data_IF_576560955584
#
_entry.id   IF_576560955584
#
_cell.length_a   1.000
_cell.length_b   1.000
_cell.length_c   1.000
_cell.angle_alpha   90.00
_cell.angle_beta   90.00
_cell.angle_gamma   90.00
#
_symmetry.space_group_name_H-M   'P 1'
#
loop_
_entity.id
_entity.type
_entity.pdbx_description
1 polymer ?
#
# COMPACT_ATOMS: atom_id res chain seq x y z
N UNK A 1 -25.89 -1.93 -12.91
CA UNK A 1 -24.87 -2.04 -11.65
C UNK A 1 -25.05 -1.49 -10.42
N UNK A 2 -25.41 -2.49 -9.32
CA UNK A 2 -25.74 -1.59 -8.16
C UNK A 2 -24.38 -0.95 -7.45
N UNK A 3 -24.78 0.06 -6.91
CA UNK A 3 -23.92 1.26 -5.96
C UNK A 3 -22.79 0.84 -5.42
N UNK A 4 -23.63 -0.50 -4.52
CA UNK A 4 -22.79 -1.72 -3.65
C UNK A 4 -21.48 -2.15 -3.88
N UNK A 5 -21.59 -2.55 -5.45
CA UNK A 5 -20.40 -3.24 -5.95
C UNK A 5 -19.07 -2.46 -6.53
N UNK A 6 -19.46 -1.24 -6.95
CA UNK A 6 -18.40 -0.12 -7.05
C UNK A 6 -17.63 0.65 -5.44
N UNK A 7 -18.45 0.14 -4.25
CA UNK A 7 -17.98 0.38 -2.95
C UNK A 7 -17.19 -0.69 -2.26
N UNK A 8 -17.13 -1.98 -3.21
CA UNK A 8 -16.66 -2.85 -3.25
C UNK A 8 -14.94 -2.37 -3.12
N UNK A 9 -13.92 -2.79 -1.92
CA UNK A 9 -12.21 -2.26 -2.04
C UNK A 9 -12.13 -3.18 -2.89
N UNK A 10 -12.18 -4.37 -3.03
CA UNK A 10 -11.70 -5.48 -4.37
C UNK A 10 -12.03 -4.88 -5.69
N UNK A 11 -12.85 -4.97 -5.87
CA UNK A 11 -13.60 -4.48 -7.08
C UNK A 11 -12.85 -2.56 -7.77
N UNK A 12 -12.96 -2.28 -6.52
CA UNK A 12 -12.16 -0.69 -6.55
C UNK A 12 -10.86 -1.15 -6.84
N UNK A 13 -9.97 -1.75 -6.37
CA UNK A 13 -8.81 -1.70 -6.55
C UNK A 13 -8.24 -2.68 -7.79
N UNK A 14 -9.04 -3.64 -8.14
CA UNK A 14 -8.95 -4.05 -9.70
C UNK A 14 -9.06 -2.92 -10.74
N UNK A 15 -10.23 -2.15 -10.64
CA UNK A 15 -10.08 -0.89 -11.88
C UNK A 15 -9.76 -0.21 -11.58
N UNK A 16 -9.10 0.33 -10.73
CA UNK A 16 -8.25 1.46 -10.05
C UNK A 16 -7.97 2.29 -11.28
N UNK A 17 -7.16 2.08 -12.40
CA UNK A 17 -6.81 2.92 -13.37
C UNK A 17 -8.10 3.84 -13.98
N UNK A 18 -9.09 2.59 -14.28
CA UNK A 18 -10.79 3.09 -15.00
C UNK A 18 -11.52 4.13 -13.87
N UNK A 19 -10.80 3.98 -12.86
CA UNK A 19 -12.08 5.39 -11.73
C UNK A 19 -11.28 6.07 -11.57
N UNK A 20 -10.12 6.04 -11.55
CA UNK A 20 -9.35 7.52 -11.18
C UNK A 20 -9.38 8.30 -12.21
N UNK A 21 -9.34 7.39 -13.71
CA UNK A 21 -9.67 8.31 -15.18
C UNK A 21 -11.20 9.04 -14.83
N UNK A 22 -12.11 7.87 -14.85
CA UNK A 22 -13.37 8.61 -14.51
C UNK A 22 -13.74 10.03 -13.46
N UNK A 23 -12.76 9.68 -12.55
CA UNK A 23 -12.71 11.03 -11.24
C UNK A 23 -12.03 12.18 -11.31
N UNK A 24 -10.66 11.89 -12.51
CA UNK A 24 -10.16 13.38 -12.98
C UNK A 24 -11.35 13.84 -14.19
N UNK A 25 -11.87 12.99 -14.84
CA UNK A 25 -12.89 13.44 -15.70
C UNK A 25 -13.93 14.28 -15.62
N UNK A 26 -14.40 13.59 -14.13
CA UNK A 26 -15.55 14.45 -13.47
C UNK A 26 -15.03 15.47 -12.98
N UNK A 27 -13.94 15.68 -12.50
CA UNK A 27 -13.19 17.07 -11.51
C UNK A 27 -13.01 17.97 -12.56
N UNK A 28 -12.55 17.34 -13.61
CA UNK A 28 -12.44 18.56 -14.80
C UNK A 28 -13.68 19.41 -15.35
N UNK A 29 -14.61 18.41 -15.23
CA UNK A 29 -16.19 18.32 -15.86
C UNK A 29 -16.84 19.65 -14.66
N UNK A 30 -16.48 19.30 -13.70
CA UNK A 30 -17.13 20.26 -13.18
C UNK A 30 -16.39 21.72 -12.39
N UNK A 31 -14.89 21.57 -12.36
CA UNK A 31 -14.14 22.71 -12.55
C UNK A 31 -14.63 23.31 -13.62
N UNK A 32 -14.70 22.87 -14.70
CA UNK A 32 -14.92 23.50 -16.07
C UNK A 32 -16.47 24.15 -16.14
N UNK A 33 -17.55 23.47 -15.52
CA UNK A 33 -18.51 24.04 -15.43
C UNK A 33 -19.21 25.19 -14.80
N UNK A 34 -18.05 25.08 -13.14
CA UNK A 34 -18.04 26.00 -12.05
C UNK A 34 -17.76 27.34 -12.94
N UNK A 35 -15.88 27.23 -13.67
CA UNK A 35 -15.23 28.15 -14.43
C UNK A 35 -16.29 29.21 -15.25
N UNK A 36 -16.96 28.42 -16.22
CA UNK A 36 -17.49 29.16 -17.08
C UNK A 36 -19.06 29.74 -16.40
N UNK A 37 -19.81 29.34 -15.41
CA UNK A 37 -21.11 29.67 -14.59
C UNK A 37 -20.95 30.62 -14.02
N UNK A 38 -19.34 31.28 -13.88
CA UNK A 38 -19.79 32.28 -13.13
C UNK A 38 -18.31 33.29 -13.68
N UNK A 39 -18.19 33.24 -15.06
CA UNK A 39 -16.82 33.79 -15.55
C UNK A 39 -15.77 34.10 -14.78
N UNK A 40 -14.95 32.88 -14.57
CA UNK A 40 -14.06 32.76 -13.75
C UNK A 40 -12.89 32.92 -14.48
N UNK A 41 -12.06 34.38 -15.06
CA UNK A 41 -10.79 34.88 -15.56
C UNK A 41 -10.06 33.94 -15.87
N UNK A 42 -9.40 33.44 -16.83
CA UNK A 42 -8.18 32.20 -16.76
C UNK A 42 -8.59 31.08 -16.26
N UNK A 43 -9.64 30.19 -16.43
CA UNK A 43 -10.06 29.27 -15.69
C UNK A 43 -8.98 28.18 -16.46
N UNK A 44 -8.17 28.48 -17.39
CA UNK A 44 -7.16 27.24 -17.77
C UNK A 44 -6.42 26.92 -16.68
N UNK A 45 -6.39 28.02 -15.57
CA UNK A 45 -5.36 27.66 -14.36
C UNK A 45 -5.79 26.49 -13.33
N UNK A 46 -7.60 26.74 -13.52
CA UNK A 46 -8.12 25.90 -12.12
C UNK A 46 -7.84 24.38 -12.99
N UNK A 47 -8.51 24.35 -14.12
CA UNK A 47 -8.29 22.83 -14.99
C UNK A 47 -7.39 22.23 -15.04
N UNK A 48 -5.78 23.06 -15.05
CA UNK A 48 -4.57 22.28 -14.58
C UNK A 48 -4.13 22.27 -13.72
N UNK A 49 -4.78 23.39 -12.43
CA UNK A 49 -5.24 22.56 -10.70
C UNK A 49 -5.70 21.57 -10.69
N UNK A 50 -6.49 21.45 -11.07
CA UNK A 50 -7.50 19.81 -10.74
C UNK A 50 -6.85 19.02 -11.15
N UNK A 51 -6.52 18.43 -12.43
CA UNK A 51 -5.37 17.87 -13.17
C UNK A 51 -3.88 17.60 -11.89
N UNK A 52 -3.38 18.76 -11.79
CA UNK A 52 -2.31 18.57 -11.14
C UNK A 52 -2.23 17.76 -9.62
N UNK A 53 -3.02 18.17 -9.26
CA UNK A 53 -3.61 17.72 -7.46
C UNK A 53 -3.75 16.40 -7.64
N UNK A 54 -5.01 15.73 -8.31
CA UNK A 54 -5.48 14.32 -8.45
C UNK A 54 -3.85 13.46 -9.29
N UNK A 55 -3.41 13.70 -10.28
CA UNK A 55 -2.03 13.53 -11.32
C UNK A 55 -2.06 11.78 -11.44
N UNK A 56 -1.23 11.35 -10.58
CA UNK A 56 -0.97 9.93 -10.77
C UNK A 56 -1.54 9.09 -9.62
N UNK A 57 -1.67 9.70 -8.39
CA UNK A 57 -2.00 9.16 -7.03
C UNK A 57 -3.67 9.01 -7.15
N UNK A 58 -3.94 7.99 -7.11
CA UNK A 58 -5.31 6.74 -7.25
C UNK A 58 -5.93 6.95 -5.56
N UNK A 59 -4.46 7.32 -4.48
CA UNK A 59 -5.77 7.27 -3.31
C UNK A 59 -5.38 8.65 -2.51
N UNK A 60 -6.44 8.53 -1.80
CA UNK A 60 -6.60 10.22 -0.75
C UNK A 60 -5.77 10.61 0.00
N UNK A 61 -4.85 10.07 0.82
CA UNK A 61 -3.90 10.80 1.25
C UNK A 61 -2.07 11.18 0.53
N UNK A 62 -2.39 10.41 -0.71
CA UNK A 62 -1.38 11.18 -2.12
C UNK A 62 -1.84 12.49 -2.17
N UNK A 63 -3.32 12.82 -2.58
CA UNK A 63 -3.65 13.61 -3.15
C UNK A 63 -3.60 15.00 -2.16
N UNK A 64 -4.23 14.81 -0.92
CA UNK A 64 -4.17 15.49 0.41
C UNK A 64 -2.64 16.38 0.23
N UNK A 65 -1.81 15.54 0.45
CA UNK A 65 -0.58 16.21 0.49
C UNK A 65 -0.13 17.05 -0.77
N UNK A 66 -0.37 16.45 -2.16
CA UNK A 66 -0.26 17.50 -3.43
C UNK A 66 -0.72 18.52 -3.43
N UNK A 67 -2.04 18.72 -2.71
CA UNK A 67 -2.65 19.38 -2.57
C UNK A 67 -2.29 20.64 -1.67
N UNK A 68 -1.59 20.22 -0.29
CA UNK A 68 -1.55 21.08 0.65
C UNK A 68 0.19 21.52 0.08
N UNK A 69 1.00 20.80 -0.42
CA UNK A 69 2.31 21.37 -1.17
C UNK A 69 2.27 22.40 -2.55
N UNK A 70 0.86 22.31 -3.05
CA UNK A 70 0.41 23.13 -4.17
C UNK A 70 0.39 24.44 -3.91
N UNK A 71 -0.51 24.39 -2.31
CA UNK A 71 -1.32 25.73 -2.12
C UNK A 71 -0.27 26.25 -1.65
N UNK A 72 0.29 25.99 -0.28
CA UNK A 72 1.65 26.71 0.02
C UNK A 72 2.77 27.02 -0.82
N UNK A 73 3.19 26.25 -1.77
CA UNK A 73 3.97 26.78 -2.51
C UNK A 73 3.76 27.63 -3.72
N UNK A 74 2.46 27.61 -4.29
CA UNK A 74 1.53 28.72 -4.94
C UNK A 74 1.22 29.84 -4.13
N UNK A 75 0.93 30.18 -3.32
CA UNK A 75 1.08 31.34 -2.03
C UNK A 75 2.44 31.84 -1.95
N UNK A 76 3.14 31.09 -1.45
CA UNK A 76 4.35 31.52 -0.97
C UNK A 76 5.19 31.87 -2.48
N UNK A 77 4.89 31.29 -3.46
CA UNK A 77 6.07 31.86 -4.77
C UNK A 77 4.95 32.98 -5.18
N UNK A 78 4.09 33.04 -5.27
CA UNK A 78 3.09 34.46 -5.64
C UNK A 78 3.75 35.58 -4.90
N UNK A 79 3.70 35.33 -3.22
CA UNK A 79 3.68 36.38 -2.46
C UNK A 79 4.91 36.98 -2.27
N UNK A 80 6.18 36.11 -2.78
CA UNK A 80 7.39 36.71 -3.02
C UNK A 80 7.39 37.45 -4.04
N UNK A 81 6.98 37.13 -5.39
CA UNK A 81 6.94 37.93 -7.03
C UNK A 81 5.97 38.66 -6.36
N UNK A 82 4.90 38.94 -5.72
CA UNK A 82 4.12 40.41 -5.49
C UNK A 82 5.59 41.09 -4.78
N UNK A 83 5.76 40.83 -3.73
CA UNK A 83 6.73 41.50 -2.57
C UNK A 83 7.88 42.04 -3.48
N UNK A 84 8.88 41.35 -4.60
CA UNK A 84 9.39 42.10 -5.24
C UNK A 84 9.00 43.36 -6.35
N UNK A 85 7.89 42.65 -6.80
CA UNK A 85 7.50 43.95 -7.56
C UNK A 85 7.08 45.38 -7.23
N UNK A 86 6.69 44.74 -5.84
CA UNK A 86 6.22 46.16 -4.87
C UNK A 86 7.55 46.93 -3.96
N UNK A 87 8.35 46.08 -3.83
CA UNK A 87 9.69 46.94 -3.70
C UNK A 87 10.09 48.29 -3.91
N UNK A 88 10.13 49.11 -3.47
CA UNK A 88 10.79 50.52 -4.37
C UNK A 88 11.94 50.47 -4.67
N UNK A 89 12.81 49.73 -4.72
CA UNK A 89 13.81 49.18 -5.07
C UNK A 89 14.37 49.80 -6.56
N UNK A 90 15.32 49.63 -7.08
CA UNK A 90 16.40 49.67 -8.40
C UNK A 90 15.89 48.75 -9.33
N UNK A 91 14.97 49.24 -10.10
CA UNK A 91 14.54 47.66 -10.52
C UNK A 91 14.95 46.83 -11.57
N UNK A 92 16.41 47.43 -12.43
CA UNK A 92 16.99 46.52 -13.41
C UNK A 92 18.00 45.55 -12.93
N UNK A 93 17.93 45.51 -11.35
CA UNK A 93 19.29 45.21 -10.98
C UNK A 93 18.46 43.72 -9.95
N UNK A 94 17.55 44.32 -9.08
CA UNK A 94 17.06 43.81 -8.34
C UNK A 94 16.01 42.67 -8.12
N UNK A 95 15.02 42.86 -9.40
CA UNK A 95 14.14 41.79 -9.71
C UNK A 95 14.78 40.75 -10.13
N UNK A 96 15.49 40.58 -11.26
CA UNK A 96 16.15 39.49 -11.72
C UNK A 96 16.92 38.71 -10.76
N UNK A 97 17.78 39.42 -9.59
CA UNK A 97 18.59 38.78 -8.72
C UNK A 97 17.54 38.07 -7.40
N UNK A 98 16.32 38.80 -7.14
CA UNK A 98 15.62 38.36 -6.36
C UNK A 98 14.73 36.72 -6.82
N UNK A 99 14.65 37.09 -8.18
CA UNK A 99 13.93 36.19 -8.82
C UNK A 99 14.78 34.99 -8.61
N UNK A 100 16.07 35.08 -9.35
CA UNK A 100 16.50 33.88 -9.24
C UNK A 100 17.43 33.11 -8.32
N UNK A 101 17.21 34.08 -7.03
CA UNK A 101 17.44 33.80 -5.44
C UNK A 101 16.56 33.24 -4.78
N UNK A 102 15.06 33.79 -5.49
CA UNK A 102 13.98 32.68 -5.16
C UNK A 102 13.80 30.88 -5.57
N UNK A 103 13.97 31.09 -7.26
CA UNK A 103 14.34 29.68 -7.85
C UNK A 103 14.98 28.88 -7.22
N UNK A 104 16.71 29.44 -6.99
CA UNK A 104 17.93 28.96 -6.15
C UNK A 104 17.44 28.07 -4.88
N UNK A 105 16.42 28.72 -4.19
CA UNK A 105 15.98 28.26 -2.81
C UNK A 105 14.70 26.98 -3.13
N UNK A 106 14.34 28.00 -4.09
CA UNK A 106 12.82 26.65 -4.46
C UNK A 106 13.47 25.65 -5.37
N UNK A 107 14.63 25.15 -6.39
CA UNK A 107 15.41 24.29 -6.12
C UNK A 107 15.93 23.21 -5.32
N UNK A 108 16.63 24.26 -4.18
CA UNK A 108 17.09 23.37 -3.38
C UNK A 108 16.15 22.17 -2.63
N UNK A 109 14.89 23.49 -1.90
CA UNK A 109 13.56 22.52 -1.83
C UNK A 109 13.27 21.70 -2.37
N UNK A 110 12.99 21.83 -4.10
CA UNK A 110 12.35 20.40 -4.62
C UNK A 110 13.41 19.41 -4.11
N UNK A 111 14.92 19.14 -4.11
CA UNK A 111 15.64 18.06 -3.81
C UNK A 111 14.88 17.95 -2.49
N UNK A 112 14.36 18.09 -1.43
CA UNK A 112 13.59 17.52 -0.46
C UNK A 112 12.73 16.24 -0.57
N UNK A 113 12.85 15.28 -0.11
CA UNK A 113 11.89 14.56 -0.06
C UNK A 113 10.55 14.50 0.36
N UNK A 114 10.64 15.67 1.39
CA UNK A 114 9.28 16.13 1.90
C UNK A 114 8.31 17.12 1.50
N UNK A 115 9.50 17.98 0.84
CA UNK A 115 8.78 18.90 0.27
C UNK A 115 8.47 19.90 -1.31
N UNK A 116 8.87 18.51 -2.00
CA UNK A 116 9.98 18.59 -3.53
C UNK A 116 8.99 19.49 -3.87
N UNK A 117 7.22 18.68 -3.78
CA UNK A 117 6.83 19.63 -5.02
C UNK A 117 5.91 20.89 -4.96
N UNK A 118 6.11 21.25 -3.37
CA UNK A 118 6.19 22.59 -3.10
C UNK A 118 6.99 23.55 -3.43
N UNK A 119 8.18 23.20 -3.79
CA UNK A 119 9.02 24.12 -4.09
C UNK A 119 9.16 24.30 -5.75
N UNK A 120 8.86 23.20 -6.53
CA UNK A 120 8.14 23.32 -7.74
C UNK A 120 7.27 24.26 -7.93
N UNK A 121 6.50 24.05 -6.86
CA UNK A 121 4.80 25.15 -7.09
C UNK A 121 5.55 26.35 -6.64
N UNK A 122 6.32 26.51 -5.93
CA UNK A 122 6.70 28.23 -5.55
C UNK A 122 7.66 29.04 -6.68
N UNK A 123 8.53 27.94 -7.56
CA UNK A 123 9.07 28.33 -8.76
C UNK A 123 8.56 28.44 -9.77
N UNK A 124 7.33 27.84 -10.27
CA UNK A 124 6.32 28.38 -11.04
C UNK A 124 5.89 28.98 -10.53
N UNK A 125 5.11 29.75 -9.56
CA UNK A 125 4.30 30.97 -9.07
C UNK A 125 4.98 31.99 -9.34
N UNK A 126 6.12 31.95 -8.69
CA UNK A 126 6.97 33.00 -8.57
C UNK A 126 7.37 33.67 -10.02
N UNK A 127 8.13 32.96 -10.90
CA UNK A 127 8.17 33.04 -12.85
C UNK A 127 6.54 33.41 -13.25
N UNK A 128 5.29 32.92 -13.28
CA UNK A 128 4.21 33.42 -13.79
C UNK A 128 3.73 34.54 -13.08
N UNK A 129 4.37 35.22 -11.92
CA UNK A 129 3.85 36.49 -11.54
C UNK A 129 4.69 37.43 -11.74
N UNK A 130 6.47 37.03 -11.67
CA UNK A 130 7.32 38.19 -12.58
C UNK A 130 7.53 38.30 -13.89
N UNK A 131 7.25 36.67 -14.27
CA UNK A 131 7.21 36.57 -16.17
C UNK A 131 6.08 37.38 -17.36
N UNK A 132 5.13 37.78 -16.40
CA UNK A 132 3.92 37.64 -17.28
C UNK A 132 3.87 39.33 -18.11
N UNK A 133 5.02 40.15 -17.73
CA UNK A 133 5.43 41.66 -18.50
C UNK A 133 4.04 42.80 -18.14
N UNK A 134 3.05 42.35 -16.78
CA UNK A 134 1.79 42.76 -16.90
C UNK A 134 1.97 43.12 -15.22
N UNK A 135 2.55 42.71 -14.33
CA UNK A 135 3.24 43.11 -13.20
C UNK A 135 1.65 43.58 -12.56
N UNK A 136 0.34 42.69 -12.53
CA UNK A 136 -0.39 43.27 -12.10
C UNK A 136 -1.12 42.41 -10.81
N UNK A 137 -1.11 42.94 -9.24
CA UNK A 137 -1.67 42.10 -8.24
C UNK A 137 -2.71 41.44 -8.73
N UNK A 138 -3.60 42.03 -9.51
CA UNK A 138 -4.89 41.64 -9.71
C UNK A 138 -4.61 40.00 -10.77
N UNK A 139 -3.83 39.94 -11.59
CA UNK A 139 -3.47 38.52 -12.63
C UNK A 139 -3.40 37.79 -11.37
N UNK A 140 -1.96 38.00 -10.27
CA UNK A 140 -1.87 37.05 -9.19
C UNK A 140 -2.78 37.06 -7.77
N UNK A 141 -3.66 37.57 -7.98
CA UNK A 141 -4.80 37.01 -6.82
C UNK A 141 -5.76 36.06 -7.67
N UNK A 142 -6.34 36.45 -8.79
CA UNK A 142 -6.78 35.36 -9.64
C UNK A 142 -6.43 34.04 -10.22
N UNK A 143 -4.90 33.93 -10.47
CA UNK A 143 -4.26 32.48 -10.05
C UNK A 143 -4.69 32.07 -9.03
N UNK A 144 -4.49 32.61 -8.08
CA UNK A 144 -3.89 32.00 -6.55
C UNK A 144 -5.19 31.53 -6.30
N UNK A 145 -6.34 32.11 -6.91
CA UNK A 145 -8.10 31.59 -7.09
C UNK A 145 -7.89 30.56 -7.68
N UNK A 146 -8.04 30.66 -8.38
CA UNK A 146 -7.60 29.42 -9.75
C UNK A 146 -7.43 28.04 -9.50
N UNK A 147 -5.96 28.36 -9.09
CA UNK A 147 -5.51 26.76 -8.25
C UNK A 147 -5.82 26.39 -6.60
N UNK A 148 -6.42 27.90 -6.50
CA UNK A 148 -7.43 27.13 -4.95
C UNK A 148 -8.77 26.43 -5.52
N UNK A 149 -9.41 26.93 -6.36
CA UNK A 149 -10.42 26.35 -6.61
C UNK A 149 -10.03 24.88 -7.18
N UNK A 150 -9.39 24.59 -8.13
CA UNK A 150 -8.97 23.90 -8.74
C UNK A 150 -8.96 22.69 -8.00
N UNK A 151 -8.01 22.88 -7.17
CA UNK A 151 -7.35 22.07 -6.03
C UNK A 151 -8.66 21.76 -4.98
N UNK A 152 -9.39 22.63 -4.37
CA UNK A 152 -10.76 22.27 -3.68
C UNK A 152 -11.79 21.21 -4.37
N UNK A 153 -11.80 21.55 -5.34
CA UNK A 153 -12.70 20.28 -6.35
C UNK A 153 -11.91 19.09 -6.93
N UNK A 154 -10.40 18.85 -7.21
CA UNK A 154 -9.82 17.94 -6.86
C UNK A 154 -9.69 16.76 -5.85
N UNK A 155 -10.05 17.63 -4.38
CA UNK A 155 -9.69 17.09 -3.25
C UNK A 155 -11.39 16.87 -2.89
N UNK A 156 -12.13 17.53 -3.48
CA UNK A 156 -14.02 16.92 -3.26
C UNK A 156 -14.39 15.65 -3.90
N UNK A 157 -13.59 16.06 -5.05
CA UNK A 157 -13.89 14.67 -6.25
C UNK A 157 -13.32 13.65 -5.56
N UNK A 158 -12.30 13.62 -5.19
CA UNK A 158 -11.44 12.35 -4.66
C UNK A 158 -11.74 11.66 -3.49
N UNK A 159 -12.39 12.74 -2.70
CA UNK A 159 -13.06 12.55 -1.28
C UNK A 159 -14.27 11.80 -1.46
N UNK A 160 -15.26 12.43 -2.33
CA UNK A 160 -16.82 12.04 -2.25
C UNK A 160 -17.21 11.22 -3.01
N UNK A 161 -16.19 10.89 -4.25
CA UNK A 161 -16.59 9.89 -5.48
C UNK A 161 -15.58 8.86 -5.04
N UNK A 162 -16.22 7.48 -4.77
CA UNK A 162 -15.61 6.23 -4.72
C UNK A 162 -14.55 5.97 -4.11
N UNK A 163 -14.02 7.01 -2.81
CA UNK A 163 -12.88 7.00 -2.31
C UNK A 163 -12.10 5.72 -2.09
N UNK A 164 -10.78 6.02 -2.95
CA UNK A 164 -9.34 4.72 -2.88
C UNK A 164 -8.27 5.26 -1.41
N UNK A 165 -8.66 4.32 -0.55
CA UNK A 165 -7.72 4.36 0.81
C UNK A 165 -6.53 4.22 0.23
N UNK A 166 -5.36 4.58 0.74
CA UNK A 166 -3.62 4.19 0.48
C UNK A 166 -3.82 2.54 1.96
N UNK A 167 -4.13 2.80 2.93
CA UNK A 167 -4.80 1.67 3.38
C UNK A 167 -5.02 0.44 2.70
N UNK A 168 -6.18 0.90 1.87
CA UNK A 168 -6.26 -0.51 1.34
C UNK A 168 -5.24 -0.73 0.47
N UNK A 169 -4.93 -0.25 -0.18
CA UNK A 169 -3.74 -0.26 -1.22
C UNK A 169 -2.84 -1.03 -0.29
N UNK A 170 -2.18 -0.82 1.09
CA UNK A 170 -1.31 -1.47 1.74
C UNK A 170 -2.09 -2.83 1.19
N UNK A 171 -3.29 -3.30 2.21
CA UNK A 171 -3.70 -4.42 2.93
C UNK A 171 -3.38 -5.49 1.32
N UNK A 172 -3.77 -4.87 0.28
CA UNK A 172 -4.09 -5.30 -1.29
C UNK A 172 -2.59 -6.00 -1.95
N UNK A 173 -1.72 -5.53 -1.16
CA UNK A 173 -0.19 -5.17 -1.86
C UNK A 173 0.60 -6.64 -0.45
N UNK A 174 0.13 -6.35 0.89
CA UNK A 174 0.26 -7.36 1.99
C UNK A 174 0.05 -8.81 1.18
N UNK A 175 -1.39 -8.61 1.21
CA UNK A 175 -1.79 -10.08 0.87
C UNK A 175 -1.46 -10.67 -0.35
N UNK A 176 -0.57 -10.06 -1.44
CA UNK A 176 -0.31 -10.02 -2.95
C UNK A 176 1.22 -10.78 -2.43
N UNK A 177 1.97 -10.11 -1.32
CA UNK A 177 3.08 -10.41 -0.91
C UNK A 177 3.38 -11.66 0.05
N UNK A 178 2.10 -12.22 0.61
CA UNK A 178 2.23 -13.58 1.28
C UNK A 178 1.75 -14.23 0.25
N UNK A 179 0.89 -14.09 -0.72
CA UNK A 179 0.96 -15.23 -1.85
C UNK A 179 1.40 -15.75 -1.97
N UNK A 180 2.50 -14.77 -2.66
CA UNK A 180 3.64 -15.11 -3.67
C UNK A 180 4.84 -15.86 -3.02
N UNK A 181 5.04 -15.48 -1.28
CA UNK A 181 5.84 -16.08 0.12
C UNK A 181 5.33 -17.32 -0.52
N UNK A 182 3.91 -17.94 0.02
CA UNK A 182 3.65 -18.93 0.11
C UNK A 182 3.69 -19.88 -0.92
N UNK A 183 3.73 -19.20 -1.91
CA UNK A 183 4.05 -19.86 -3.45
C UNK A 183 5.57 -20.22 -3.66
N UNK A 184 6.33 -19.54 -2.94
CA UNK A 184 7.92 -19.95 -3.18
C UNK A 184 8.25 -20.65 -2.41
N UNK A 185 7.16 -20.87 -0.83
CA UNK A 185 7.50 -21.66 0.40
C UNK A 185 7.35 -22.79 -0.26
N UNK A 186 6.44 -22.90 -0.62
CA UNK A 186 5.39 -24.16 -0.88
C UNK A 186 6.14 -25.24 -2.18
N UNK A 187 6.70 -24.43 -3.08
CA UNK A 187 7.41 -24.53 -4.29
C UNK A 187 8.89 -25.39 -3.66
N UNK A 188 9.58 -24.81 -2.64
CA UNK A 188 10.59 -24.88 -2.31
C UNK A 188 10.37 -26.24 -1.14
N UNK A 189 9.47 -26.63 -0.78
CA UNK A 189 9.01 -27.63 0.13
C UNK A 189 8.60 -29.19 -0.61
N UNK A 190 8.12 -28.68 -1.53
CA UNK A 190 7.85 -30.35 -2.45
C UNK A 190 8.09 -30.69 -3.59
N UNK A 191 8.38 -31.90 -2.85
CA UNK A 191 9.14 -32.71 -3.97
C UNK A 191 8.19 -32.70 -5.55
N UNK A 192 8.77 -32.93 -6.59
CA UNK A 192 8.74 -33.40 -8.35
C UNK A 192 7.83 -32.43 -8.45
N UNK A 193 7.01 -31.52 -7.76
CA UNK A 193 6.33 -29.80 -8.42
C UNK A 193 7.78 -29.06 -9.67
N UNK A 194 7.31 -30.01 -10.70
CA UNK A 194 7.49 -29.24 -11.86
C UNK A 194 7.22 -27.63 -11.41
N UNK A 195 8.25 -26.45 -11.22
CA UNK A 195 8.19 -25.76 -10.50
C UNK A 195 7.87 -24.35 -12.62
N UNK A 196 6.60 -24.50 -12.43
CA UNK A 196 5.88 -23.51 -13.81
C UNK A 196 6.23 -22.48 -12.94
N UNK A 197 7.01 -22.20 -12.27
CA UNK A 197 7.07 -21.18 -11.06
C UNK A 197 8.39 -20.64 -11.21
N UNK A 198 8.50 -19.49 -11.94
CA UNK A 198 9.52 -19.11 -12.30
C UNK A 198 9.85 -18.06 -10.60
N UNK A 199 11.04 -19.23 -9.80
CA UNK A 199 10.95 -18.49 -8.81
C UNK A 199 11.75 -17.00 -8.85
N UNK A 200 12.95 -16.58 -9.60
CA UNK A 200 13.34 -15.66 -9.49
C UNK A 200 12.04 -14.25 -10.12
N UNK A 201 10.96 -14.33 -11.22
CA UNK A 201 10.10 -13.62 -11.04
C UNK A 201 9.30 -13.22 -9.91
N UNK A 202 8.75 -14.41 -9.35
CA UNK A 202 8.27 -13.94 -7.54
C UNK A 202 9.24 -13.54 -6.60
N UNK A 203 10.02 -13.66 -7.00
CA UNK A 203 11.13 -12.85 -6.07
C UNK A 203 11.44 -11.49 -6.39
N UNK A 204 11.10 -10.99 -7.32
CA UNK A 204 11.65 -10.13 -7.77
C UNK A 204 10.41 -8.85 -7.77
N UNK A 205 8.88 -9.82 -7.81
CA UNK A 205 7.77 -9.28 -7.47
C UNK A 205 7.88 -9.14 -5.83
N UNK A 206 7.79 -9.64 -4.85
CA UNK A 206 8.06 -9.59 -3.67
C UNK A 206 8.63 -8.24 -3.22
N UNK A 207 10.22 -8.09 -3.73
CA UNK A 207 10.69 -6.79 -3.83
C UNK A 207 10.34 -5.67 -4.14
N UNK A 208 9.46 -5.87 -5.46
CA UNK A 208 8.64 -4.39 -5.77
C UNK A 208 7.27 -4.66 -4.89
N UNK A 209 7.25 -5.05 -4.53
CA UNK A 209 5.57 -4.79 -3.58
C UNK A 209 6.50 -4.51 -2.11
N UNK A 210 7.55 -4.61 -1.42
CA UNK A 210 7.82 -4.49 -0.32
C UNK A 210 8.14 -2.69 -0.61
N UNK A 211 8.98 -2.31 -1.85
CA UNK A 211 9.16 -0.87 -1.96
C UNK A 211 7.86 -0.32 -1.97
N UNK A 212 7.41 -1.19 -2.86
CA UNK A 212 5.58 -0.06 -2.83
C UNK A 212 4.84 0.18 -1.65
N UNK A 213 4.78 -0.73 -1.04
CA UNK A 213 4.39 -0.80 0.77
C UNK A 213 5.04 0.46 1.08
N UNK A 214 6.35 0.74 1.40
CA UNK A 214 7.02 1.20 2.09
C UNK A 214 6.40 2.62 1.06
N UNK A 215 6.50 3.25 -0.11
CA UNK A 215 6.02 4.55 -0.60
C UNK A 215 4.31 4.91 -0.23
N UNK A 216 3.48 3.93 0.44
CA UNK A 216 2.07 4.41 1.37
C UNK A 216 2.70 4.93 2.35
N UNK A 217 3.49 4.28 3.09
CA UNK A 217 3.66 4.93 5.11
C UNK A 217 3.16 6.19 4.90
N UNK A 218 3.47 7.44 4.15
CA UNK A 218 3.57 8.71 4.59
C UNK A 218 1.92 9.34 3.81
N UNK A 219 1.14 8.49 3.18
CA UNK A 219 0.08 8.57 2.51
C UNK A 219 -1.30 8.17 3.87
N UNK A 220 -0.39 6.85 4.74
CA UNK A 220 -1.11 6.17 5.35
C UNK A 220 -1.64 7.27 6.10
N UNK A 221 0.08 7.76 7.07
CA UNK A 221 0.02 8.00 8.12
C UNK A 221 -1.20 9.34 8.69
N UNK A 222 -1.13 9.76 7.07
CA UNK A 222 -2.13 11.13 6.66
C UNK A 222 -3.71 10.89 6.75
N UNK A 223 -3.79 9.29 6.32
CA UNK A 223 -5.19 8.83 6.51
C UNK A 223 -5.65 8.65 8.39
N UNK A 224 -4.78 9.28 9.04
CA UNK A 224 -4.88 8.99 10.59
C UNK A 224 -5.18 7.81 11.00
N UNK A 225 -4.81 6.57 10.42
CA UNK A 225 -5.41 4.95 11.17
C UNK A 225 -4.09 4.02 11.49
N UNK A 226 -3.09 4.30 11.14
CA UNK A 226 -2.12 3.80 11.76
C UNK A 226 -0.60 4.55 11.66
N UNK A 227 0.09 4.61 13.07
CA UNK A 227 1.31 5.18 13.22
C UNK A 227 2.13 4.74 12.24
N UNK A 228 3.05 5.49 11.88
CA UNK A 228 4.53 5.15 10.92
C UNK A 228 5.31 3.84 11.49
N UNK A 229 5.47 3.65 13.05
CA UNK A 229 6.49 2.65 13.32
C UNK A 229 5.72 1.14 13.32
N UNK A 230 4.40 1.03 13.37
CA UNK A 230 3.52 0.27 13.31
C UNK A 230 3.66 -0.33 11.51
N UNK A 231 3.45 0.64 10.55
CA UNK A 231 3.71 0.52 9.53
C UNK A 231 5.11 0.14 8.95
N UNK A 232 6.60 0.55 10.03
CA UNK A 232 7.67 0.25 9.52
C UNK A 232 8.15 -1.10 10.01
N UNK A 233 7.16 -1.33 10.80
CA UNK A 233 7.89 -2.46 11.75
C UNK A 233 7.19 -3.83 10.73
N UNK A 234 5.28 -3.51 10.48
CA UNK A 234 4.90 -4.58 9.34
C UNK A 234 5.80 -4.76 8.17
N UNK A 235 6.27 -3.76 7.56
CA UNK A 235 7.39 -3.76 6.18
C UNK A 235 8.32 -4.66 7.03
N UNK A 236 9.13 -4.36 7.61
CA UNK A 236 10.24 -4.81 8.59
C UNK A 236 10.00 -6.14 8.74
N UNK A 237 9.09 -6.73 9.12
CA UNK A 237 8.80 -8.22 9.24
C UNK A 237 8.34 -8.87 8.37
N UNK A 238 7.70 -8.18 6.99
CA UNK A 238 7.67 -8.89 5.78
C UNK A 238 8.86 -9.37 5.43
N UNK A 239 9.50 -8.07 5.34
CA UNK A 239 10.94 -8.34 4.55
C UNK A 239 11.93 -8.90 5.50
N UNK A 240 12.13 -9.41 6.48
CA UNK A 240 12.74 -10.35 7.45
C UNK A 240 12.29 -11.83 6.56
N UNK A 241 10.88 -12.11 6.42
CA UNK A 241 10.15 -12.91 5.86
C UNK A 241 10.62 -13.26 4.75
N UNK A 242 10.72 -12.12 3.91
CA UNK A 242 11.11 -12.37 2.45
C UNK A 242 12.75 -13.02 2.23
N UNK A 243 13.50 -12.53 3.05
CA UNK A 243 14.66 -12.58 3.24
C UNK A 243 15.14 -13.80 3.54
N UNK A 244 14.36 -14.79 4.84
CA UNK A 244 14.46 -15.99 5.45
C UNK A 244 13.94 -16.81 4.00
N UNK A 245 12.62 -16.78 3.34
CA UNK A 245 12.93 -17.70 2.43
C UNK A 245 13.55 -17.35 0.90
N UNK A 246 14.39 -16.27 0.93
CA UNK A 246 15.58 -15.80 -0.27
C UNK A 246 16.83 -17.09 0.15
N UNK A 247 17.19 -17.16 1.57
CA UNK A 247 18.39 -17.91 1.62
C UNK A 247 17.42 -19.18 1.96
N UNK A 248 16.41 -19.58 2.09
CA UNK A 248 15.50 -20.91 2.24
C UNK A 248 16.09 -21.72 0.58
N UNK A 249 15.69 -20.87 -0.34
CA UNK A 249 16.09 -21.23 -2.06
C UNK A 249 17.61 -21.08 -2.20
N UNK A 250 18.32 -20.81 -1.45
CA UNK A 250 19.76 -20.70 -1.60
C UNK A 250 20.29 -21.54 -1.11
N UNK A 251 19.57 -22.54 -0.44
CA UNK A 251 20.26 -23.60 0.55
C UNK A 251 20.46 -25.14 -0.37
N UNK A 252 20.24 -25.33 -1.28
CA UNK A 252 19.93 -26.71 -2.29
C UNK A 252 19.21 -27.68 -1.65
N UNK A 253 18.19 -27.20 -0.82
CA UNK A 253 17.79 -28.17 -0.03
C UNK A 253 15.84 -29.02 -1.20
N UNK A 254 16.32 -28.08 -2.32
CA UNK A 254 14.76 -28.39 -2.93
C UNK A 254 15.38 -28.89 -3.77
N UNK A 255 16.24 -29.76 -4.06
CA UNK A 255 17.07 -31.00 -5.08
C UNK A 255 16.46 -32.34 -4.49
N UNK A 256 16.52 -33.18 -5.03
CA UNK A 256 16.02 -34.58 -4.87
C UNK A 256 16.64 -35.29 -3.31
N UNK A 257 18.12 -35.40 -3.38
CA UNK A 257 19.11 -35.28 -2.08
C UNK A 257 18.28 -34.72 -0.52
N UNK A 258 17.92 -33.51 -1.16
CA UNK A 258 17.51 -32.26 -0.25
C UNK A 258 15.94 -33.27 0.46
N UNK A 259 15.22 -33.47 -0.13
CA UNK A 259 13.70 -33.51 -0.16
C UNK A 259 13.80 -35.20 -0.18
N UNK A 260 14.87 -36.11 -0.54
CA UNK A 260 14.99 -37.41 0.64
C UNK A 260 15.37 -37.06 2.21
N UNK A 261 16.27 -36.55 2.46
CA UNK A 261 16.55 -35.80 3.74
C UNK A 261 15.33 -35.72 4.13
N UNK A 262 14.71 -34.88 4.03
CA UNK A 262 13.29 -33.81 4.82
C UNK A 262 12.43 -35.21 4.72
N UNK A 263 11.89 -36.07 4.02
CA UNK A 263 11.24 -37.01 4.05
C UNK A 263 11.92 -38.11 5.45
N UNK A 264 13.24 -38.68 5.42
CA UNK A 264 13.68 -39.48 6.55
C UNK A 264 13.88 -38.34 7.82
N UNK A 265 13.01 -36.83 7.85
CA UNK A 265 12.47 -36.10 8.81
C UNK A 265 11.43 -36.06 9.11
N UNK A 266 11.00 -37.24 10.10
CA UNK A 266 9.43 -37.69 10.15
C UNK A 266 9.03 -36.32 10.77
N UNK A 267 7.31 -36.10 9.90
CA UNK A 267 7.25 -34.77 10.09
C UNK A 267 7.38 -33.19 9.86
N UNK A 268 8.46 -33.19 9.45
CA UNK A 268 9.02 -31.82 9.18
C UNK A 268 8.41 -31.72 7.76
N UNK A 269 7.93 -32.08 6.59
CA UNK A 269 7.41 -32.17 5.33
C UNK A 269 5.82 -31.52 6.13
N UNK A 270 5.18 -31.63 6.91
CA UNK A 270 3.91 -32.08 7.27
C UNK A 270 3.72 -30.30 7.88
N UNK A 271 4.99 -30.29 8.91
CA UNK A 271 5.07 -29.07 9.53
C UNK A 271 5.09 -27.31 8.24
N UNK A 272 6.10 -28.06 7.05
CA UNK A 272 6.25 -27.17 6.24
C UNK A 272 4.85 -26.58 5.43
N UNK A 273 4.52 -28.15 4.76
CA UNK A 273 3.19 -28.03 4.20
C UNK A 273 2.13 -26.71 4.81
N UNK A 274 2.12 -27.36 6.70
CA UNK A 274 1.09 -26.06 7.20
C UNK A 274 1.29 -25.08 7.03
N UNK A 275 2.75 -24.46 6.86
CA UNK A 275 2.88 -23.08 7.09
C UNK A 275 2.72 -22.54 5.95
N UNK A 276 3.17 -23.39 4.96
CA UNK A 276 3.02 -22.36 3.41
C UNK A 276 1.23 -22.30 3.35
N UNK A 277 0.76 -23.74 4.11
CA UNK A 277 -0.99 -23.21 3.78
C UNK A 277 -1.37 -22.31 4.63
N UNK A 278 -0.84 -22.04 5.83
CA UNK A 278 -0.49 -20.39 6.85
C UNK A 278 -0.81 -19.53 6.23
N UNK A 279 0.26 -19.06 5.68
CA UNK A 279 0.71 -18.11 5.10
C UNK A 279 -0.40 -17.94 3.93
N UNK A 280 -0.83 -18.87 3.03
CA UNK A 280 -2.08 -18.37 2.14
C UNK A 280 -2.96 -18.42 2.78
N UNK A 281 -3.57 -18.42 3.64
CA UNK A 281 -4.05 -18.80 4.78
C UNK A 281 -4.82 -17.53 4.93
N UNK A 282 -3.63 -17.01 5.63
CA UNK A 282 -3.40 -14.94 6.16
C UNK A 282 -3.51 -14.25 4.65
N UNK A 283 -2.76 -14.46 3.52
CA UNK A 283 -3.31 -13.72 2.63
C UNK A 283 -4.41 -13.63 1.90
N UNK A 284 -5.32 -14.77 2.04
CA UNK A 284 -6.86 -14.37 1.96
C UNK A 284 -7.44 -13.91 2.75
N UNK A 285 -7.11 -13.77 4.34
CA UNK A 285 -8.02 -13.16 5.27
C UNK A 285 -7.43 -11.44 5.13
N UNK A 286 -6.79 -11.34 5.16
CA UNK A 286 -6.21 -9.81 5.02
C UNK A 286 -6.61 -9.51 3.34
N UNK A 287 -6.70 -10.28 1.97
CA UNK A 287 -7.24 -9.85 1.15
C UNK A 287 -8.36 -9.57 1.17
N UNK A 288 -9.20 -10.45 2.10
CA UNK A 288 -10.50 -10.00 2.13
C UNK A 288 -11.18 -9.61 2.97
N UNK A 289 -10.42 -9.06 3.91
CA UNK A 289 -10.41 -8.45 5.25
C UNK A 289 -11.25 -8.91 6.72
N UNK A 290 -11.40 -10.87 6.05
CA UNK A 290 -11.58 -11.40 7.83
C UNK A 290 -10.88 -11.57 8.27
N UNK A 291 -11.57 -11.61 9.82
CA UNK A 291 -10.62 -11.19 10.78
C UNK A 291 -9.18 -12.23 10.63
N UNK A 292 -8.19 -12.35 11.58
CA UNK A 292 -7.19 -13.21 11.30
C UNK A 292 -7.20 -14.09 12.23
N UNK A 293 -7.84 -15.20 12.24
CA UNK A 293 -8.09 -16.07 12.95
C UNK A 293 -7.45 -17.86 12.67
N UNK A 294 -6.04 -17.42 12.01
CA UNK A 294 -5.55 -18.58 12.17
C UNK A 294 -4.95 -20.20 13.57
N UNK A 295 -5.09 -20.72 13.75
CA UNK A 295 -4.23 -21.57 15.07
C UNK A 295 -2.85 -22.08 14.30
N UNK A 296 -1.90 -21.26 15.06
CA UNK A 296 -1.15 -21.36 14.54
C UNK A 296 0.22 -21.95 15.45
N UNK A 297 0.82 -23.17 15.12
CA UNK A 297 1.82 -23.68 15.49
C UNK A 297 3.18 -23.73 15.41
N UNK A 298 4.00 -23.19 16.19
CA UNK A 298 5.42 -23.48 15.65
C UNK A 298 5.84 -24.49 15.66
N UNK A 299 7.11 -24.56 14.45
CA UNK A 299 7.96 -25.72 14.18
C UNK A 299 8.70 -26.11 15.82
N UNK A 300 8.16 -27.11 16.23
CA UNK A 300 9.44 -28.39 17.16
C UNK A 300 10.36 -28.70 16.22
N UNK A 301 11.79 -28.16 16.27
CA UNK A 301 12.46 -28.78 15.06
C UNK A 301 14.12 -29.44 16.29
N UNK A 302 13.15 -29.80 17.64
CA UNK A 302 14.66 -30.46 18.27
C UNK A 302 14.47 -32.04 18.16
N UNK A 303 13.28 -32.83 17.30
CA UNK A 303 13.51 -33.82 16.69
C UNK A 303 14.12 -34.26 15.68
N UNK A 304 14.38 -33.37 14.97
CA UNK A 304 14.71 -33.47 13.54
C UNK A 304 16.25 -33.16 13.17
N UNK A 305 16.95 -32.81 14.52
CA UNK A 305 17.86 -32.18 14.47
C UNK A 305 19.16 -33.15 14.08
N UNK A 306 18.77 -34.41 15.53
CA UNK A 306 20.03 -35.49 14.95
C UNK A 306 19.94 -36.27 13.87
N UNK A 307 18.62 -36.01 12.80
CA UNK A 307 18.46 -36.84 11.67
C UNK A 307 19.28 -36.39 10.54
N UNK A 308 19.96 -35.21 10.78
CA UNK A 308 20.36 -34.06 9.42
C UNK A 308 21.90 -34.30 9.45
N UNK A 309 22.13 -35.55 8.81
CA UNK A 309 23.82 -35.86 8.63
C UNK A 309 24.36 -34.52 6.98
N UNK A 310 25.02 -34.96 6.65
CA UNK A 310 25.83 -34.54 5.49
C UNK A 310 25.20 -34.84 4.69
N UNK A 311 24.61 -33.98 3.36
CA UNK A 311 24.70 -34.70 2.48
C UNK A 311 24.69 -33.22 1.08
N UNK A 312 24.85 -34.37 -0.27
CA UNK A 312 24.84 -33.18 -1.49
C UNK A 312 24.08 -33.53 -2.92
N UNK A 313 23.93 -32.24 -3.40
CA UNK A 313 23.14 -32.20 -4.14
C UNK A 313 23.40 -32.84 -5.70
N UNK A 314 22.68 -33.11 -6.37
CA UNK A 314 23.08 -33.76 -7.49
C UNK A 314 24.23 -33.26 -8.63
N UNK A 315 24.41 -31.72 -8.38
CA UNK A 315 25.47 -30.99 -8.58
C UNK A 315 26.45 -31.10 -8.26
N UNK A 316 26.72 -31.96 -7.01
CA UNK A 316 28.47 -32.18 -6.44
C UNK A 316 28.23 -31.00 -5.01
N UNK A 317 27.11 -30.05 -5.19
CA UNK A 317 27.16 -29.21 -3.62
C UNK A 317 27.00 -29.71 -2.84
N UNK A 318 27.69 -29.16 -1.90
CA UNK A 318 27.45 -29.98 -0.03
C UNK A 318 25.84 -28.55 -0.19
N UNK A 319 24.87 -29.46 0.29
CA UNK A 319 23.62 -29.09 1.12
C UNK A 319 23.85 -28.54 2.59
N UNK A 320 23.31 -27.11 2.07
CA UNK A 320 23.34 -26.25 3.24
C UNK A 320 23.60 -27.14 4.22
N UNK A 321 24.24 -26.49 5.84
CA UNK A 321 24.23 -27.19 7.15
C UNK A 321 22.59 -27.44 7.30
N UNK A 322 22.08 -28.65 7.76
CA UNK A 322 20.86 -29.21 8.48
C UNK A 322 20.12 -28.62 9.50
N UNK A 323 20.96 -27.85 10.31
CA UNK A 323 20.80 -27.20 11.07
C UNK A 323 20.51 -25.81 11.12
N UNK A 324 21.27 -25.19 9.60
CA UNK A 324 20.93 -23.67 8.95
C UNK A 324 20.05 -24.39 8.83
N UNK A 325 19.47 -25.28 8.17
CA UNK A 325 18.16 -25.13 7.38
C UNK A 325 16.87 -25.06 8.21
N UNK A 326 17.18 -25.94 9.34
CA UNK A 326 16.05 -26.00 10.37
C UNK A 326 15.86 -24.85 11.35
N UNK A 327 17.10 -24.39 11.19
CA UNK A 327 16.61 -22.74 12.06
C UNK A 327 16.10 -21.69 10.58
N UNK A 328 16.16 -21.61 9.71
CA UNK A 328 15.57 -20.66 8.75
C UNK A 328 14.56 -21.54 8.90
N UNK A 329 13.84 -22.37 8.73
CA UNK A 329 12.63 -22.94 8.95
C UNK A 329 11.93 -22.49 9.90
N UNK A 330 12.87 -22.49 11.36
CA UNK A 330 11.27 -21.87 12.42
C UNK A 330 11.64 -20.49 12.86
N UNK A 331 12.77 -19.73 11.82
CA UNK A 331 12.72 -18.12 11.70
C UNK A 331 11.44 -18.06 11.10
N UNK A 332 11.05 -18.73 9.73
CA UNK A 332 9.94 -18.29 9.28
C UNK A 332 8.64 -18.19 9.88
N UNK A 333 8.49 -19.79 10.51
CA UNK A 333 7.69 -19.77 11.24
C UNK A 333 7.38 -19.36 12.86
N UNK A 334 8.26 -18.85 12.97
CA UNK A 334 8.55 -17.28 14.29
C UNK A 334 7.70 -16.00 13.86
N UNK A 335 8.54 -15.92 12.58
CA UNK A 335 7.94 -14.71 11.62
C UNK A 335 6.73 -14.08 11.25
N UNK A 336 6.10 -15.79 10.89
CA UNK A 336 4.94 -16.06 10.60
C UNK A 336 3.92 -16.02 12.02
N UNK A 337 4.02 -16.32 12.79
CA UNK A 337 3.77 -16.12 14.04
C UNK A 337 3.22 -14.67 14.16
N UNK A 338 4.39 -13.82 14.64
CA UNK A 338 4.88 -12.58 15.06
C UNK A 338 3.80 -11.61 13.94
N UNK A 339 3.93 -11.87 12.52
CA UNK A 339 3.00 -11.13 11.97
C UNK A 339 1.30 -11.38 12.35
N UNK A 340 1.22 -13.09 12.34
CA UNK A 340 -0.26 -13.32 12.98
C UNK A 340 -0.84 -11.91 14.40
N UNK A 341 0.07 -12.10 15.07
CA UNK A 341 0.27 -11.27 16.01
C UNK A 341 -0.37 -9.65 15.82
N UNK A 342 0.43 -9.45 15.52
CA UNK A 342 0.76 -8.00 14.73
C UNK A 342 -0.77 -7.50 13.74
N UNK A 343 -1.31 -8.58 13.32
CA UNK A 343 -2.13 -8.29 12.45
C UNK A 343 -3.68 -8.53 13.16
N UNK A 344 -3.77 -9.32 13.74
CA UNK A 344 -5.17 -9.48 15.02
C UNK A 344 -4.97 -7.63 15.85
N UNK A 345 -3.96 -7.36 16.15
CA UNK A 345 -3.67 -6.42 16.98
C UNK A 345 -3.92 -5.24 16.39
N UNK A 346 -4.01 -4.79 14.94
CA UNK A 346 -4.62 -3.73 13.99
C UNK A 346 -5.42 -4.12 13.90
N UNK A 347 -5.99 -5.15 13.79
CA UNK A 347 -7.73 -5.21 13.96
C UNK A 347 -8.78 -4.58 14.94
N UNK A 348 -7.81 -5.09 16.18
CA UNK A 348 -8.42 -4.94 17.40
C UNK A 348 -8.34 -2.98 17.28
N UNK A 349 -7.63 -2.42 16.60
CA UNK A 349 -7.63 -1.16 17.61
C UNK A 349 -8.78 -0.44 16.32
N UNK A 350 -9.97 0.26 17.24
CA UNK A 350 -11.20 0.89 17.25
C UNK A 350 -11.18 1.59 15.63
N UNK A 351 -11.75 1.21 14.57
CA UNK A 351 -11.96 1.90 13.72
C UNK A 351 -13.15 2.67 13.79
N UNK A 352 -13.32 3.66 14.20
CA UNK A 352 -14.92 3.99 14.35
C UNK A 352 -15.48 4.20 13.02
N UNK A 353 -14.95 3.83 11.53
CA UNK A 353 -15.87 3.56 10.37
C UNK A 353 -15.91 2.57 10.08
N UNK A 354 -15.27 1.26 10.35
CA UNK A 354 -15.55 -0.01 9.70
C UNK A 354 -16.83 -1.28 9.64
N UNK A 355 -17.23 -0.61 10.70
CA UNK A 355 -17.98 -1.06 11.58
C UNK A 355 -19.31 -0.91 10.92
N UNK A 356 -19.47 -0.18 9.65
CA UNK A 356 -20.82 0.49 9.09
C UNK A 356 -20.97 -0.51 8.03
N UNK A 357 -20.10 -0.80 7.38
CA UNK A 357 -20.30 -1.83 6.41
C UNK A 357 -20.34 -3.25 6.24
N UNK A 358 -19.70 -3.54 7.27
CA UNK A 358 -19.53 -4.97 7.96
C UNK A 358 -21.20 -5.85 8.15
N UNK A 359 -21.91 -4.88 8.73
CA UNK A 359 -23.03 -5.77 9.39
C UNK A 359 -24.25 -5.63 8.61
N UNK A 360 -24.12 -5.22 7.11
CA UNK A 360 -25.44 -5.56 5.83
C UNK A 360 -25.19 -6.78 5.51
N UNK A 361 -23.99 -7.44 5.41
CA UNK A 361 -23.98 -9.09 5.10
C UNK A 361 -24.53 -10.33 6.33
N UNK A 362 -25.74 -10.09 6.97
CA UNK A 362 -25.95 -11.26 7.67
C UNK A 362 -26.49 -12.33 6.71
N UNK A 363 -25.79 -13.03 5.68
CA UNK A 363 -25.91 -14.06 5.68
C UNK A 363 -24.88 -15.30 5.64
N UNK A 364 -24.99 -16.19 6.18
CA UNK A 364 -24.19 -17.29 6.90
C UNK A 364 -23.27 -16.96 7.60
N UNK A 365 -23.86 -16.72 9.17
CA UNK A 365 -23.11 -17.52 10.21
C UNK A 365 -23.14 -18.62 10.41
N UNK A 366 -22.02 -19.67 10.70
CA UNK A 366 -21.60 -21.14 10.84
C UNK A 366 -22.92 -21.21 11.89
N UNK A 367 -23.26 -22.42 11.89
CA UNK A 367 -24.24 -23.07 13.04
C UNK A 367 -23.23 -22.97 14.42
N UNK A 368 -23.71 -22.58 15.36
CA UNK A 368 -23.66 -22.08 16.66
C UNK A 368 -23.42 -23.76 17.28
N UNK A 369 -22.07 -24.03 17.46
CA UNK A 369 -21.59 -25.19 18.22
C UNK A 369 -21.62 -25.35 19.68
N UNK A 370 -22.31 -24.57 20.09
CA UNK A 370 -22.48 -24.81 21.66
C UNK A 370 -24.23 -25.07 22.16
N UNK A 371 -24.55 -25.61 21.08
CA UNK A 371 -26.38 -25.91 21.75
C UNK A 371 -26.10 -27.35 21.86
N UNK A 372 -25.97 -27.70 23.33
CA UNK A 372 -26.31 -29.02 23.77
C UNK A 372 -27.06 -29.98 23.04
N UNK A 373 -27.25 -30.87 22.50
CA UNK A 373 -28.04 -32.16 21.98
C UNK A 373 -28.66 -32.32 23.43
N UNK A 374 -30.48 -31.98 23.40
CA UNK A 374 -31.16 -32.47 24.21
C UNK A 374 -31.27 -33.67 23.56
N UNK A 375 -31.08 -34.62 24.38
CA UNK A 375 -31.27 -36.36 24.10
C UNK A 375 -32.18 -36.92 24.26
N UNK A 376 -33.41 -36.19 24.92
CA UNK A 376 -34.89 -36.41 25.48
C UNK A 376 -36.03 -35.78 24.73
N UNK A 377 -36.23 -36.17 23.99
CA UNK A 377 -37.15 -36.31 23.12
C UNK A 377 -37.97 -37.61 22.15
N UNK A 378 -39.03 -38.18 22.47
CA UNK A 378 -39.72 -39.42 21.91
C UNK A 378 -39.83 -39.17 20.34
N UNK A 379 -39.71 -39.56 19.96
CA UNK A 379 -40.01 -39.73 18.08
C UNK A 379 -41.47 -40.02 18.21
N UNK A 380 -42.68 -39.56 18.35
CA UNK A 380 -44.07 -39.31 18.38
C UNK A 380 -44.40 -39.31 16.70
N UNK A 381 -43.79 -40.45 15.73
CA UNK A 381 -44.38 -40.22 14.14
C UNK A 381 -44.71 -41.84 13.88
N UNK A 382 -45.70 -42.34 14.73
CA UNK A 382 -46.85 -43.16 14.01
C UNK A 382 -48.27 -42.78 14.95
N UNK A 383 -49.08 -42.93 13.28
CA UNK A 383 -49.97 -42.73 13.80
C UNK A 383 -50.78 -41.68 13.33
N UNK A 384 -51.39 -41.54 11.66
CA UNK A 384 -52.92 -41.34 10.93
C UNK A 384 -51.92 -41.06 9.59
#
# INVERSE_FOLDING_TARGET
MSLARLRDPYFSHRHRRILHVLRIALALAITYAITETFAIPHQGWALVSTVMVMGNLPHIGGVLDKARQRLLGTLLGAGWGVMLIAAPLPWPTLLPLGTLTGIAVATWISFGKRYGYGGLMFAISLLLVVGDGTQSLGVALWRGFDVLLGTLVGIAVTVLVLPHKATDLLRFTLADNLDRMARLYHAHTSAGAELDVDARELLKACSRLLVKQRGLVDAIHREHRLTRGELDDLISLQRRMFSTIELLLETHWNTRAGHERIEAMHGLRDQQHTLARTLGTLAFQVRTGHPVAVDFVPFDLQRHADLAGEAHAEDGRRLFSPSGYLWLNRELSRLTGELIDRLGRLERLPSRRLRKGASRHGLLAPPDASRPIDKDKPDDRQQA
#
